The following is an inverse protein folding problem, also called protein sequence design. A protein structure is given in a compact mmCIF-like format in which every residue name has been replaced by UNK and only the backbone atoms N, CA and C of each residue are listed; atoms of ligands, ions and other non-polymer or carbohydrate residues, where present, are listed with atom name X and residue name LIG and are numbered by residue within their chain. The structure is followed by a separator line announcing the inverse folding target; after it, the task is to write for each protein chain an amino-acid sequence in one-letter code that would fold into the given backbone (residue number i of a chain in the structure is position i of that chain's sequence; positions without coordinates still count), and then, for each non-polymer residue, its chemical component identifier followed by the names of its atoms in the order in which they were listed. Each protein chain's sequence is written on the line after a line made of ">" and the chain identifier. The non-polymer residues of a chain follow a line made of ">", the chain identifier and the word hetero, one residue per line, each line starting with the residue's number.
data_IF_216531228408
#
_entry.id   IF_216531228408
#
_cell.length_a   1.000
_cell.length_b   1.000
_cell.length_c   1.000
_cell.angle_alpha   90.00
_cell.angle_beta   90.00
_cell.angle_gamma   90.00
#
_symmetry.space_group_name_H-M   'P 1'
#
loop_
_entity.id
_entity.type
_entity.pdbx_description
1 polymer ?
#
# COMPACT_ATOMS: atom_id res chain seq x y z
N UNK A 1 -8.02 -25.80 3.23
CA UNK A 1 -7.94 -24.51 3.62
C UNK A 1 -8.33 -23.29 3.18
N UNK A 2 -9.27 -23.03 3.17
CA UNK A 2 -9.80 -21.44 2.38
C UNK A 2 -9.53 -20.12 2.92
N UNK A 3 -8.43 -20.05 3.03
CA UNK A 3 -7.87 -18.53 3.70
C UNK A 3 -6.99 -18.08 2.85
N UNK A 4 -7.08 -18.50 1.67
CA UNK A 4 -6.26 -17.44 0.47
C UNK A 4 -6.25 -15.89 0.89
N UNK A 5 -5.24 -15.66 0.50
CA UNK A 5 -4.63 -13.94 0.67
C UNK A 5 -5.33 -12.92 -0.35
N UNK A 6 -6.76 -12.82 0.50
CA UNK A 6 -7.44 -11.75 -0.39
C UNK A 6 -7.13 -10.31 -0.18
N UNK A 7 -7.31 -9.85 -1.95
CA UNK A 7 -6.72 -8.40 -2.06
C UNK A 7 -7.49 -7.82 -2.79
N UNK A 8 -7.37 -6.44 -2.67
CA UNK A 8 -8.55 -5.56 -3.20
C UNK A 8 -7.45 -4.01 -3.09
N UNK A 9 -7.77 -3.07 -4.13
CA UNK A 9 -7.17 -2.18 -4.13
C UNK A 9 -8.05 -0.54 -3.86
N UNK A 10 -8.90 -0.98 -3.36
CA UNK A 10 -9.72 0.33 -2.40
C UNK A 10 -10.34 1.51 -3.37
N UNK A 11 -11.37 1.71 -2.64
CA UNK A 11 -12.65 1.16 -1.98
C UNK A 11 -13.31 -0.07 -2.49
N UNK A 12 -13.41 -0.93 -2.16
CA UNK A 12 -14.23 -2.28 -2.00
C UNK A 12 -15.76 -1.73 -2.08
N UNK A 13 -16.98 -2.52 -2.74
CA UNK A 13 -18.37 -2.62 -2.73
C UNK A 13 -18.69 -3.80 -1.57
N UNK A 14 -18.62 -3.44 -0.51
CA UNK A 14 -18.97 -4.56 0.34
C UNK A 14 -20.85 -4.56 0.73
N UNK A 15 -20.79 -5.47 0.45
CA UNK A 15 -22.30 -6.51 0.54
C UNK A 15 -22.86 -6.06 1.90
N UNK A 16 -23.96 -5.01 2.00
CA UNK A 16 -24.72 -5.19 3.53
C UNK A 16 -24.00 -3.80 4.55
N UNK A 17 -22.56 -2.94 3.95
CA UNK A 17 -22.49 -2.04 4.86
C UNK A 17 -22.54 -0.89 3.61
N UNK A 18 -21.69 -0.98 2.31
CA UNK A 18 -21.35 0.30 1.35
C UNK A 18 -22.63 0.02 0.01
N UNK A 19 -23.52 -1.32 -0.31
CA UNK A 19 -24.40 -1.44 -0.86
C UNK A 19 -24.92 -2.59 -0.46
N UNK A 20 -25.85 -2.87 -1.20
CA UNK A 20 -26.94 -4.32 -0.93
C UNK A 20 -26.47 -5.42 -1.50
N UNK A 21 -25.88 -5.27 -2.66
CA UNK A 21 -25.03 -6.57 -3.18
C UNK A 21 -23.86 -5.96 -3.46
N UNK A 22 -22.65 -6.50 -3.36
CA UNK A 22 -21.06 -5.83 -3.43
C UNK A 22 -20.33 -6.73 -4.00
N UNK A 23 -18.98 -6.73 -3.77
CA UNK A 23 -18.02 -7.33 -4.79
C UNK A 23 -17.37 -8.47 -3.52
N UNK A 24 -17.94 -7.88 -2.33
CA UNK A 24 -16.89 -9.53 -1.05
C UNK A 24 -18.39 -8.98 -0.13
N UNK A 25 -18.34 -10.17 0.76
CA UNK A 25 -18.83 -9.98 1.96
C UNK A 25 -17.95 -9.55 3.29
N UNK A 26 -18.84 -8.89 4.41
CA UNK A 26 -18.29 -7.86 5.21
C UNK A 26 -17.71 -8.76 6.15
N UNK A 27 -17.74 -9.85 6.51
CA UNK A 27 -17.26 -10.85 7.22
C UNK A 27 -15.55 -11.40 6.49
N UNK A 28 -15.42 -11.36 5.26
CA UNK A 28 -14.28 -11.72 4.46
C UNK A 28 -13.38 -10.17 4.24
N UNK A 29 -14.18 -9.18 4.36
CA UNK A 29 -13.44 -7.85 4.01
C UNK A 29 -12.81 -7.96 5.86
N UNK A 30 -13.49 -7.78 6.52
CA UNK A 30 -13.06 -7.38 8.22
C UNK A 30 -11.97 -8.34 8.44
N UNK A 31 -12.16 -9.57 8.12
CA UNK A 31 -10.86 -10.81 8.54
C UNK A 31 -9.65 -10.16 7.44
N UNK A 32 -9.92 -9.36 6.73
CA UNK A 32 -8.41 -9.23 5.96
C UNK A 32 -8.07 -7.49 5.98
N UNK A 33 -8.80 -6.93 6.69
CA UNK A 33 -8.87 -5.67 6.27
C UNK A 33 -7.32 -4.86 6.74
N UNK A 34 -6.99 -5.68 7.91
CA UNK A 34 -5.07 -4.96 8.25
C UNK A 34 -4.28 -5.36 6.74
N UNK A 35 -4.57 -6.77 6.12
CA UNK A 35 -3.65 -6.74 4.92
C UNK A 35 -3.87 -5.74 3.72
N UNK A 36 -4.94 -5.55 3.40
CA UNK A 36 -5.87 -4.32 2.44
C UNK A 36 -5.11 -3.47 2.63
N UNK A 37 -4.91 -2.50 3.78
CA UNK A 37 -4.41 -1.58 4.43
C UNK A 37 -3.28 -1.12 4.37
N UNK A 38 -2.45 -2.62 4.51
CA UNK A 38 -1.14 -2.85 4.42
C UNK A 38 -0.66 -2.81 2.75
N UNK A 39 -1.60 -3.47 1.76
CA UNK A 39 -1.32 -3.66 0.37
C UNK A 39 -1.13 -1.89 -0.16
N UNK A 40 -2.46 -1.40 0.62
CA UNK A 40 -2.40 0.20 -0.54
C UNK A 40 -1.61 0.91 0.24
N UNK A 41 -1.05 0.82 1.54
CA UNK A 41 0.48 1.41 2.06
C UNK A 41 1.58 1.90 1.37
N UNK A 42 1.24 0.49 -0.10
CA UNK A 42 2.83 0.81 -0.44
C UNK A 42 2.57 1.39 -1.88
N UNK A 43 1.41 1.82 -2.31
CA UNK A 43 1.36 2.74 -3.16
C UNK A 43 2.07 3.99 -3.09
N UNK A 44 2.03 4.76 -2.56
CA UNK A 44 3.17 6.11 -2.01
C UNK A 44 4.40 5.66 -2.27
N UNK A 45 5.06 4.69 -2.07
CA UNK A 45 6.51 4.30 -2.40
C UNK A 45 6.77 3.64 -3.58
N UNK A 46 5.76 3.21 -4.02
CA UNK A 46 6.04 2.68 -5.52
C UNK A 46 6.14 3.87 -6.76
N UNK A 47 5.42 4.83 -6.23
CA UNK A 47 5.16 6.00 -7.05
C UNK A 47 6.36 7.28 -6.67
N UNK A 48 6.85 6.69 -5.41
CA UNK A 48 8.20 7.70 -5.01
C UNK A 48 9.74 6.96 -5.77
N UNK A 49 9.54 5.82 -5.82
CA UNK A 49 10.58 5.12 -6.29
C UNK A 49 10.50 5.09 -8.24
N UNK A 50 9.31 5.43 -8.70
CA UNK A 50 8.89 5.39 -9.89
C UNK A 50 9.84 6.80 -10.42
N UNK A 51 9.29 8.04 -9.54
CA UNK A 51 9.98 9.20 -9.89
C UNK A 51 11.70 9.40 -9.50
N UNK A 52 12.41 8.43 -8.15
CA UNK A 52 13.19 8.48 -7.76
C UNK A 52 14.04 8.24 -9.38
N UNK A 53 13.69 6.72 -9.80
CA UNK A 53 14.81 6.19 -10.71
C UNK A 53 14.89 7.15 -12.23
N UNK A 54 13.40 8.07 -12.39
CA UNK A 54 13.39 8.55 -13.49
C UNK A 54 14.53 9.80 -13.17
N UNK A 55 15.43 10.03 -12.36
CA UNK A 55 15.80 11.52 -11.65
C UNK A 55 17.05 11.48 -11.15
N UNK A 56 17.24 10.22 -10.53
CA UNK A 56 19.04 9.94 -10.34
C UNK A 56 19.61 9.10 -11.13
N UNK A 57 20.39 8.93 -11.71
CA UNK A 57 21.58 8.31 -12.81
C UNK A 57 22.25 6.95 -12.06
N UNK A 58 22.35 7.53 -10.56
CA UNK A 58 22.50 6.37 -9.83
C UNK A 58 21.78 6.36 -8.69
N UNK A 59 20.41 5.70 -8.53
CA UNK A 59 19.44 5.82 -7.06
C UNK A 59 20.27 4.68 -6.18
N UNK A 60 20.88 3.99 -6.10
CA UNK A 60 21.32 3.73 -5.12
C UNK A 60 22.54 4.42 -4.40
N UNK A 61 23.55 5.30 -4.88
CA UNK A 61 24.35 5.98 -4.61
C UNK A 61 23.87 7.16 -3.30
N UNK A 62 22.44 7.67 -4.48
CA UNK A 62 21.42 8.35 -3.67
C UNK A 62 21.10 8.27 -2.76
N UNK A 63 20.40 6.83 -2.26
CA UNK A 63 19.94 6.29 -1.26
C UNK A 63 21.06 6.82 0.07
N UNK A 64 22.56 5.96 -0.65
CA UNK A 64 22.98 6.59 0.82
C UNK A 64 23.57 7.53 1.17
N UNK A 65 23.72 8.13 0.48
CA UNK A 65 23.89 9.75 0.85
C UNK A 65 22.48 10.30 1.61
N UNK A 66 21.24 9.80 1.37
CA UNK A 66 20.30 10.77 2.40
C UNK A 66 20.25 9.66 3.39
N UNK A 67 20.72 7.96 3.46
CA UNK A 67 20.93 7.36 4.63
C UNK A 67 21.86 7.97 5.69
N UNK A 68 23.49 8.30 5.18
CA UNK A 68 24.51 9.07 5.90
C UNK A 68 24.30 10.44 6.97
N UNK A 69 23.54 11.46 5.86
CA UNK A 69 22.69 13.06 6.02
C UNK A 69 21.80 12.74 7.75
N UNK A 70 21.23 11.32 7.45
CA UNK A 70 20.16 10.96 8.90
C UNK A 70 19.00 12.03 9.08
N UNK A 71 19.02 12.63 7.74
CA UNK A 71 17.73 14.29 8.19
C UNK A 71 16.48 13.89 8.99
N UNK A 72 16.37 14.55 10.03
CA UNK A 72 14.82 13.94 10.68
C UNK A 72 13.99 14.68 9.83
N UNK A 73 12.91 13.74 9.60
CA UNK A 73 11.31 14.01 8.78
C UNK A 73 10.51 15.24 9.38
N UNK A 74 10.91 14.84 10.85
CA UNK A 74 9.51 15.44 11.91
C UNK A 74 10.86 16.07 13.16
N UNK A 75 11.02 17.73 13.01
CA UNK A 75 11.29 18.05 13.76
C UNK A 75 11.39 18.19 15.19
#
# INVERSE_FOLDING_TARGET
>A
DGNALYMHCLPADISGLSCKEGEVEASVFDRYLVPLYKEASYKPYIIAAMIFLAKFENPSAKLEELLEAAVKRIK
#
